data_IF_455857339297
#
_entry.id   IF_455857339297
#
_cell.length_a   1.000
_cell.length_b   1.000
_cell.length_c   1.000
_cell.angle_alpha   90.00
_cell.angle_beta   90.00
_cell.angle_gamma   90.00
#
_symmetry.space_group_name_H-M   'P 1'
#
loop_
_entity.id
_entity.type
_entity.pdbx_description
1 polymer ?
#
# COMPACT_ATOMS: atom_id res chain seq x y z
N UNK A 1 -10.55 23.86 0.68
CA UNK A 1 -9.92 22.78 -0.31
C UNK A 1 -9.06 22.66 0.44
N UNK A 2 -8.02 21.53 0.74
CA UNK A 2 -6.49 21.13 1.24
C UNK A 2 -5.83 21.19 0.02
N UNK A 3 -4.97 22.62 0.28
CA UNK A 3 -3.75 23.00 -0.99
C UNK A 3 -2.60 23.16 0.27
N UNK A 4 -1.24 23.16 -0.18
CA UNK A 4 -0.06 23.80 0.41
C UNK A 4 -0.32 25.54 0.57
N UNK A 5 0.02 25.98 1.29
CA UNK A 5 -0.10 27.39 1.46
C UNK A 5 1.06 28.34 0.77
N UNK A 6 2.16 27.30 0.71
CA UNK A 6 3.22 28.22 0.32
C UNK A 6 3.91 26.80 -0.39
N UNK A 7 4.79 26.51 -1.45
CA UNK A 7 5.59 25.58 -2.24
C UNK A 7 7.04 26.40 -3.02
N UNK A 8 8.34 25.87 -2.43
CA UNK A 8 9.18 26.14 -3.17
C UNK A 8 9.35 26.16 -4.85
N UNK A 9 8.29 25.11 -5.80
CA UNK A 9 8.52 25.04 -6.70
C UNK A 9 6.93 24.83 -7.16
N UNK A 10 6.45 25.52 -8.49
CA UNK A 10 4.92 25.53 -9.14
C UNK A 10 4.63 24.25 -9.34
N UNK A 11 5.89 23.65 -9.88
CA UNK A 11 5.76 22.51 -11.05
C UNK A 11 6.66 21.55 -10.92
N UNK A 12 5.83 20.20 -10.13
CA UNK A 12 7.17 19.17 -9.92
C UNK A 12 6.26 17.78 -11.11
N UNK A 13 7.68 17.02 -11.14
CA UNK A 13 7.76 15.72 -12.18
C UNK A 13 6.65 14.80 -11.09
N UNK A 14 5.83 14.07 -12.13
CA UNK A 14 4.96 13.32 -11.07
C UNK A 14 5.42 12.27 -10.83
N UNK A 15 6.53 11.46 -10.83
CA UNK A 15 7.25 10.21 -10.52
C UNK A 15 7.35 9.18 -11.04
N UNK A 16 7.35 8.11 -9.84
CA UNK A 16 6.94 6.76 -10.04
C UNK A 16 6.19 6.05 -8.84
N UNK A 17 5.00 5.53 -9.07
CA UNK A 17 4.70 4.68 -7.79
C UNK A 17 4.75 3.19 -7.12
N UNK A 18 5.75 3.18 -7.92
CA UNK A 18 6.81 2.06 -7.79
C UNK A 18 6.69 1.25 -5.81
N UNK A 19 6.62 0.31 -5.41
CA UNK A 19 7.01 -0.07 -4.07
C UNK A 19 6.11 0.47 -2.84
N UNK A 20 6.42 -0.02 -1.83
CA UNK A 20 4.79 -0.02 -0.64
C UNK A 20 5.03 1.37 0.04
N UNK A 21 3.98 1.68 1.04
CA UNK A 21 4.21 2.79 1.41
C UNK A 21 4.93 3.02 3.11
N UNK A 22 6.01 4.56 2.25
CA UNK A 22 6.95 4.28 3.88
C UNK A 22 6.87 4.98 4.62
N UNK A 23 5.62 5.35 5.41
CA UNK A 23 5.03 5.79 6.41
C UNK A 23 3.40 5.54 6.86
N UNK A 24 2.51 6.03 7.79
CA UNK A 24 1.44 6.06 7.63
C UNK A 24 0.74 4.72 7.30
N UNK A 25 1.29 3.44 7.94
CA UNK A 25 0.68 2.22 7.72
C UNK A 25 0.18 1.75 9.01
N UNK A 26 0.19 2.45 9.66
CA UNK A 26 -0.51 1.67 11.33
C UNK A 26 -1.94 3.39 11.76
N UNK A 27 -2.66 2.46 12.45
CA UNK A 27 -3.51 3.86 13.20
C UNK A 27 -2.56 4.55 14.78
N UNK A 28 -2.50 5.85 13.83
CA UNK A 28 -1.71 6.52 14.71
C UNK A 28 -2.68 7.07 15.91
N UNK A 29 -4.09 7.28 15.42
CA UNK A 29 -4.96 8.25 16.16
C UNK A 29 -6.37 7.64 15.98
N UNK A 30 -7.56 7.40 16.89
CA UNK A 30 -8.39 7.05 16.68
C UNK A 30 -8.69 5.34 17.05
N UNK A 31 -9.79 4.57 17.09
CA UNK A 31 -9.50 3.27 17.09
C UNK A 31 -9.31 2.03 15.98
N UNK A 32 -9.69 3.29 14.68
CA UNK A 32 -10.03 2.27 13.13
C UNK A 32 -9.23 3.30 12.57
N UNK A 33 -8.57 2.86 11.38
CA UNK A 33 -8.11 3.59 10.61
C UNK A 33 -8.66 2.53 9.06
N UNK A 34 -9.17 3.81 7.39
CA UNK A 34 -8.90 3.49 6.45
C UNK A 34 -6.82 3.08 5.69
N UNK A 35 -7.10 2.02 5.45
CA UNK A 35 -5.45 1.72 4.29
C UNK A 35 -5.86 1.15 3.01
N UNK A 36 -4.47 1.97 2.31
CA UNK A 36 -5.22 1.46 0.78
C UNK A 36 -4.63 0.23 0.46
N UNK A 37 -5.37 0.01 -0.06
CA UNK A 37 -4.70 -1.88 -0.58
C UNK A 37 -3.62 -1.45 -2.24
N UNK A 38 -4.32 -0.85 -2.92
CA UNK A 38 -3.23 -0.53 -4.25
C UNK A 38 -3.09 0.96 -4.12
N UNK A 39 -1.82 1.11 -4.71
CA UNK A 39 -1.21 2.43 -5.35
C UNK A 39 -2.27 3.19 -6.07
N UNK A 40 -2.74 4.73 -6.05
CA UNK A 40 -3.00 5.37 -6.28
C UNK A 40 -3.08 6.93 -6.27
N UNK A 41 -3.01 7.84 -7.20
CA UNK A 41 -2.88 9.55 -7.13
C UNK A 41 -4.83 9.95 -6.32
N UNK A 42 -4.56 10.56 -5.42
CA UNK A 42 -5.65 10.52 -4.54
C UNK A 42 -6.15 12.74 -4.75
N UNK A 43 -7.01 12.82 -5.21
CA UNK A 43 -6.83 14.77 -5.56
C UNK A 43 -7.73 15.06 -3.89
N UNK A 44 -7.43 16.20 -3.68
CA UNK A 44 -8.13 17.00 -2.49
C UNK A 44 -9.82 16.74 -2.87
N UNK A 45 -10.08 16.90 -4.17
CA UNK A 45 -11.50 16.40 -4.10
C UNK A 45 -12.19 15.38 -3.58
N UNK A 46 -11.44 14.08 -3.52
CA UNK A 46 -11.61 13.10 -3.39
C UNK A 46 -12.03 12.55 -1.63
N UNK A 47 -10.53 12.90 -1.10
CA UNK A 47 -10.31 13.78 0.25
C UNK A 47 -11.32 14.21 1.04
N UNK A 48 -11.83 15.35 0.24
CA UNK A 48 -12.61 16.46 1.11
C UNK A 48 -14.63 15.46 0.92
N UNK A 49 -14.63 14.83 -0.33
CA UNK A 49 -15.64 13.88 -0.63
C UNK A 49 -15.79 13.31 0.55
N UNK A 50 -14.78 11.92 0.62
CA UNK A 50 -14.81 10.82 1.89
C UNK A 50 -14.88 11.31 3.15
N UNK A 51 -14.26 12.66 3.26
CA UNK A 51 -14.49 13.38 4.50
C UNK A 51 -16.15 13.64 5.01
N UNK A 52 -16.32 14.38 3.93
CA UNK A 52 -17.74 14.77 3.94
C UNK A 52 -18.90 13.69 4.39
N UNK A 53 -18.44 12.46 3.13
CA UNK A 53 -18.98 11.48 3.36
C UNK A 53 -19.32 10.82 4.82
N UNK A 54 -18.41 10.53 5.29
CA UNK A 54 -18.07 9.94 7.01
C UNK A 54 -18.35 10.54 7.96
N UNK A 55 -18.55 11.90 7.79
CA UNK A 55 -18.98 13.20 8.73
C UNK A 55 -20.62 12.89 8.71
N UNK A 56 -21.48 13.01 7.57
CA UNK A 56 -22.55 13.08 7.59
C UNK A 56 -22.91 11.35 8.23
N UNK A 57 -22.58 10.80 7.54
CA UNK A 57 -22.84 9.13 8.80
C UNK A 57 -22.98 9.26 9.68
N UNK A 58 -22.04 9.91 10.40
CA UNK A 58 -22.07 9.63 11.84
C UNK A 58 -22.35 10.81 12.51
N UNK A 59 -23.21 11.64 12.03
CA UNK A 59 -24.20 12.66 11.85
C UNK A 59 -23.74 13.95 12.73
N UNK A 60 -22.45 13.98 12.60
CA UNK A 60 -21.12 14.82 13.06
C UNK A 60 -21.18 14.72 14.65
N UNK A 61 -21.14 13.36 14.90
CA UNK A 61 -20.64 12.88 15.91
C UNK A 61 -19.21 12.12 16.11
N UNK A 62 -18.17 12.15 17.04
CA UNK A 62 -16.77 12.04 16.47
C UNK A 62 -15.79 12.49 15.96
N UNK A 63 -14.65 12.16 16.13
CA UNK A 63 -13.32 12.94 15.69
C UNK A 63 -13.23 12.33 14.61
N UNK A 64 -12.66 12.94 12.98
CA UNK A 64 -12.58 11.80 11.95
C UNK A 64 -10.85 12.71 11.75
N UNK A 65 -9.56 11.43 11.96
CA UNK A 65 -8.62 11.82 11.29
C UNK A 65 -8.40 12.34 10.12
N UNK A 66 -7.81 13.06 9.25
CA UNK A 66 -7.21 12.97 7.98
C UNK A 66 -5.66 13.00 7.90
N UNK A 67 -5.05 11.55 7.51
CA UNK A 67 -3.78 11.52 7.39
C UNK A 67 -2.82 11.50 6.43
N UNK A 68 -3.70 12.41 5.41
CA UNK A 68 -3.29 12.19 3.79
C UNK A 68 -3.36 13.69 3.68
N UNK A 69 -2.29 14.23 3.01
CA UNK A 69 -2.51 15.81 2.25
C UNK A 69 -2.01 15.59 0.76
N UNK A 70 -2.76 16.64 0.04
CA UNK A 70 -2.24 16.54 -1.03
C UNK A 70 -1.46 17.98 -1.39
N UNK A 71 -0.32 17.20 -1.81
CA UNK A 71 0.95 18.30 -1.43
C UNK A 71 1.48 18.28 -2.46
N UNK A 72 1.30 18.03 -3.67
CA UNK A 72 2.00 17.46 -4.85
C UNK A 72 0.82 18.09 -6.04
N UNK A 73 1.35 19.32 -6.94
CA UNK A 73 0.69 19.90 -8.09
C UNK A 73 1.02 18.66 -9.29
N UNK A 74 -0.53 18.74 -9.66
CA UNK A 74 -0.82 17.24 -11.18
C UNK A 74 -1.01 18.59 -12.35
N UNK A 75 -0.13 18.60 -13.63
CA UNK A 75 -0.28 20.19 -14.39
C UNK A 75 -1.17 19.29 -15.84
N UNK A 76 -1.79 19.90 -16.28
CA UNK A 76 -2.62 19.04 -17.55
C UNK A 76 -2.51 20.58 -18.58
N UNK A 77 -3.08 19.32 -19.57
CA UNK A 77 -2.20 20.28 -20.90
C UNK A 77 -3.77 21.31 -21.00
N UNK A 78 -4.41 22.59 -21.46
CA UNK A 78 -5.75 22.77 -22.21
C UNK A 78 -6.00 21.97 -23.31
N UNK A 79 -7.29 22.15 -23.00
CA UNK A 79 -8.03 20.99 -24.32
C UNK A 79 -7.84 21.56 -25.49
N UNK A 80 -8.11 20.84 -26.73
CA UNK A 80 -8.07 21.43 -27.56
C UNK A 80 -6.51 21.69 -28.19
N UNK A 81 -5.73 21.30 -27.23
CA UNK A 81 -3.93 22.23 -27.54
C UNK A 81 -3.31 20.95 -27.98
N UNK A 82 -1.98 21.28 -29.09
CA UNK A 82 -1.55 20.12 -29.99
C UNK A 82 0.15 19.79 -28.74
N UNK A 83 0.36 18.54 -28.92
CA UNK A 83 1.33 18.18 -27.59
C UNK A 83 2.41 18.56 -27.20
N UNK A 84 2.71 20.28 -28.05
CA UNK A 84 4.16 20.39 -27.73
C UNK A 84 4.08 21.81 -26.68
N UNK A 85 2.80 22.06 -26.65
CA UNK A 85 2.39 23.09 -25.47
C UNK A 85 2.86 23.03 -24.21
N UNK A 86 3.13 24.12 -23.55
CA UNK A 86 3.53 23.94 -21.88
C UNK A 86 2.05 23.73 -21.29
N UNK A 87 2.61 22.98 -20.28
CA UNK A 87 1.68 22.38 -19.89
C UNK A 87 1.43 23.64 -18.26
N UNK A 88 -0.37 23.47 -18.10
CA UNK A 88 -0.60 24.82 -16.97
C UNK A 88 -0.78 24.07 -15.43
N UNK A 89 -0.22 24.01 -14.76
CA UNK A 89 -1.00 23.43 -13.49
C UNK A 89 -2.30 23.37 -13.26
N UNK A 90 -2.82 22.22 -12.82
CA UNK A 90 -3.82 21.47 -12.44
C UNK A 90 -3.87 21.18 -10.83
N UNK A 91 -4.80 20.10 -10.42
CA UNK A 91 -5.13 20.22 -9.38
C UNK A 91 -3.73 19.46 -8.25
N UNK A 92 -3.65 19.62 -7.04
CA UNK A 92 -2.73 19.20 -6.08
C UNK A 92 -3.61 17.51 -5.74
N UNK A 93 -2.62 16.79 -5.93
CA UNK A 93 -2.68 15.42 -5.78
C UNK A 93 -1.63 14.61 -4.25
N UNK A 94 -2.12 13.55 -4.10
CA UNK A 94 -1.38 12.64 -3.18
C UNK A 94 -1.13 11.41 -3.61
N UNK A 95 0.26 10.84 -3.25
CA UNK A 95 0.57 9.27 -3.81
C UNK A 95 -0.27 8.83 -2.28
N UNK A 96 -1.71 7.89 -2.81
CA UNK A 96 -1.68 6.84 -1.75
C UNK A 96 -0.71 5.15 -2.50
N UNK A 97 -0.52 4.81 -0.93
CA UNK A 97 0.39 3.31 -1.99
C UNK A 97 -0.10 2.54 -0.56
N UNK A 98 -0.28 1.76 -1.47
CA UNK A 98 -0.85 0.19 -0.80
C UNK A 98 -0.19 -0.13 0.50
N UNK A 99 -0.34 -0.77 1.37
CA UNK A 99 0.56 -1.80 2.43
C UNK A 99 0.50 -2.40 1.83
N UNK A 100 1.51 -3.19 1.35
CA UNK A 100 2.04 -4.29 1.71
C UNK A 100 2.08 -5.08 2.63
N UNK A 101 1.69 -6.47 2.84
CA UNK A 101 1.30 -6.98 3.93
C UNK A 101 3.07 -6.98 4.56
N UNK A 102 3.41 -6.17 5.84
CA UNK A 102 4.87 -6.36 6.18
C UNK A 102 4.98 -7.45 6.62
N UNK A 103 6.72 -8.13 6.60
CA UNK A 103 7.29 -8.99 7.15
C UNK A 103 6.50 -9.14 9.11
N UNK A 104 6.78 -7.84 9.38
CA UNK A 104 6.09 -7.83 11.03
C UNK A 104 4.55 -8.28 11.38
N UNK A 105 3.84 -7.91 10.58
CA UNK A 105 2.25 -8.52 10.43
C UNK A 105 2.24 -10.18 10.55
N UNK A 106 3.50 -10.78 9.67
CA UNK A 106 3.46 -12.12 9.77
C UNK A 106 4.52 -12.32 10.62
N UNK A 107 4.90 -11.94 11.74
CA UNK A 107 5.18 -12.52 13.15
C UNK A 107 3.96 -12.72 14.10
N UNK A 108 3.62 -11.96 14.07
CA UNK A 108 2.51 -12.03 14.90
C UNK A 108 1.14 -13.45 14.89
N UNK A 109 1.63 -13.92 13.50
CA UNK A 109 0.51 -15.42 13.03
C UNK A 109 1.12 -16.54 13.79
N UNK A 110 0.26 -17.25 14.07
CA UNK A 110 0.21 -18.78 14.85
C UNK A 110 1.30 -19.58 13.94
N UNK A 111 2.11 -20.28 13.79
CA UNK A 111 3.00 -21.31 13.06
C UNK A 111 1.79 -22.06 11.64
N UNK A 112 0.96 -22.50 12.63
CA UNK A 112 0.00 -23.53 12.21
C UNK A 112 -0.86 -22.28 10.63
N UNK A 113 -1.01 -21.62 10.69
CA UNK A 113 -1.84 -20.28 10.14
C UNK A 113 -0.49 -19.58 8.70
N UNK A 114 0.36 -19.58 9.40
CA UNK A 114 1.73 -19.29 8.58
C UNK A 114 1.70 -20.50 7.59
N UNK A 115 1.83 -21.69 7.89
CA UNK A 115 2.06 -23.09 6.94
C UNK A 115 0.89 -23.00 6.37
N UNK A 116 -0.39 -23.11 6.53
CA UNK A 116 -1.42 -22.41 5.98
C UNK A 116 -1.31 -21.68 4.98
N UNK A 117 -1.02 -20.52 5.28
CA UNK A 117 -0.86 -19.65 3.73
C UNK A 117 0.62 -19.65 3.02
N UNK A 118 1.70 -20.35 3.45
CA UNK A 118 2.66 -20.97 2.62
C UNK A 118 2.10 -21.95 1.73
N UNK A 119 1.39 -22.73 1.94
CA UNK A 119 0.74 -23.81 0.76
C UNK A 119 -0.58 -23.20 0.01
N UNK A 120 -0.92 -22.31 0.39
CA UNK A 120 -1.46 -21.82 -0.50
C UNK A 120 -0.72 -20.41 -1.55
N UNK A 121 0.38 -19.92 -0.85
CA UNK A 121 0.87 -19.04 -2.13
C UNK A 121 2.02 -19.57 -2.35
N UNK A 122 2.50 -20.91 -2.10
CA UNK A 122 2.90 -21.73 -3.41
C UNK A 122 2.29 -22.58 -4.52
N UNK A 123 0.62 -22.57 -4.18
CA UNK A 123 -0.15 -22.95 -5.02
C UNK A 123 -0.33 -22.22 -6.03
N UNK A 124 -0.41 -21.36 -5.66
CA UNK A 124 -0.69 -19.45 -6.55
C UNK A 124 0.28 -19.52 -7.74
N UNK A 125 1.36 -19.67 -6.77
CA UNK A 125 2.75 -19.10 -7.49
C UNK A 125 3.01 -20.22 -8.54
N UNK A 126 2.73 -21.58 -8.60
CA UNK A 126 2.55 -22.54 -9.54
C UNK A 126 2.02 -22.44 -10.66
N UNK A 127 0.51 -22.15 -10.44
CA UNK A 127 -0.64 -21.88 -10.92
C UNK A 127 0.14 -20.62 -12.53
N UNK A 128 0.30 -19.75 -11.76
CA UNK A 128 0.69 -18.75 -12.27
C UNK A 128 1.79 -18.60 -13.28
N UNK A 129 3.10 -19.63 -12.82
CA UNK A 129 3.97 -20.19 -13.74
C UNK A 129 3.79 -20.76 -14.65
N UNK A 130 2.33 -22.09 -14.62
CA UNK A 130 1.97 -23.01 -15.36
C UNK A 130 1.08 -21.90 -16.40
N UNK A 131 0.62 -20.49 -16.05
CA UNK A 131 -0.27 -19.65 -17.11
C UNK A 131 0.35 -18.93 -17.90
N UNK A 132 1.55 -18.81 -17.38
CA UNK A 132 2.86 -17.97 -18.18
C UNK A 132 3.54 -19.11 -19.44
N UNK A 133 3.32 -20.76 -18.64
CA UNK A 133 4.02 -21.24 -19.80
C UNK A 133 2.57 -21.43 -21.12
N UNK A 134 1.69 -21.30 -20.80
CA UNK A 134 0.69 -21.30 -22.15
C UNK A 134 0.45 -19.83 -22.36
N UNK A 135 1.05 -18.95 -22.20
CA UNK A 135 0.95 -17.81 -22.77
C UNK A 135 -0.27 -17.01 -22.04
N UNK A 136 -0.90 -17.68 -21.05
CA UNK A 136 -2.50 -17.12 -20.67
C UNK A 136 -2.72 -15.86 -19.54
N UNK A 137 -1.07 -15.57 -19.32
CA UNK A 137 -1.23 -14.81 -17.94
C UNK A 137 -1.41 -13.06 -18.59
N UNK A 138 -2.26 -12.38 -17.88
CA UNK A 138 -2.33 -10.91 -18.24
C UNK A 138 -1.47 -10.28 -16.89
N UNK A 139 -1.19 -10.79 -15.67
CA UNK A 139 -0.37 -10.11 -14.94
C UNK A 139 1.03 -10.26 -14.40
N UNK A 140 1.80 -10.17 -15.17
CA UNK A 140 3.47 -10.49 -14.76
C UNK A 140 4.15 -10.17 -13.81
N UNK A 141 3.44 -9.27 -12.90
CA UNK A 141 4.02 -8.51 -11.88
C UNK A 141 3.76 -9.73 -10.63
N UNK A 142 2.92 -10.14 -10.89
CA UNK A 142 2.14 -11.19 -9.47
C UNK A 142 3.06 -12.72 -9.45
N UNK A 143 3.80 -12.49 -10.27
CA UNK A 143 4.75 -13.64 -10.21
C UNK A 143 5.55 -13.30 -8.75
N UNK A 144 6.16 -12.26 -9.18
CA UNK A 144 7.43 -11.52 -8.56
C UNK A 144 6.85 -11.44 -6.73
N UNK A 145 5.52 -10.77 -7.12
CA UNK A 145 5.19 -10.42 -5.60
C UNK A 145 4.86 -11.94 -4.73
N UNK A 146 4.65 -13.01 -5.14
CA UNK A 146 3.84 -13.81 -4.37
C UNK A 146 5.41 -15.06 -4.31
N UNK A 147 6.65 -14.68 -5.10
CA UNK A 147 7.57 -15.35 -4.74
C UNK A 147 8.41 -14.20 -3.65
N UNK A 148 8.03 -13.55 -3.71
CA UNK A 148 8.52 -12.87 -2.55
C UNK A 148 7.62 -12.65 -1.13
N UNK A 149 6.53 -13.29 -1.35
CA UNK A 149 4.98 -13.78 -0.20
C UNK A 149 5.85 -15.01 0.55
N UNK A 150 6.17 -15.87 -0.26
CA UNK A 150 6.83 -17.07 0.25
C UNK A 150 8.18 -17.23 0.48
N UNK A 151 8.80 -16.04 0.19
CA UNK A 151 10.21 -15.88 0.93
C UNK A 151 10.24 -15.36 1.80
N UNK A 152 9.10 -14.28 2.39
CA UNK A 152 8.90 -14.11 3.42
C UNK A 152 8.38 -14.62 4.76
N UNK A 153 7.27 -15.36 4.53
CA UNK A 153 6.75 -16.62 5.37
C UNK A 153 8.02 -17.71 5.61
N UNK A 154 8.43 -18.04 4.84
CA UNK A 154 9.14 -18.83 4.81
C UNK A 154 10.71 -18.78 5.67
N UNK A 155 10.90 -17.31 5.75
CA UNK A 155 11.83 -17.24 6.58
C UNK A 155 11.52 -16.65 8.05
N UNK A 156 10.17 -15.61 8.29
CA UNK A 156 9.64 -15.82 10.09
C UNK A 156 9.14 -17.23 10.29
N UNK A 157 8.63 -18.32 9.68
CA UNK A 157 9.00 -19.66 9.81
C UNK A 157 10.23 -20.21 10.30
N UNK A 158 11.14 -19.77 9.92
CA UNK A 158 12.59 -20.19 10.31
C UNK A 158 12.46 -19.18 11.47
N UNK A 159 12.78 -17.93 11.72
CA UNK A 159 13.01 -17.46 12.96
C UNK A 159 11.99 -17.91 14.10
N UNK A 160 10.92 -18.40 14.22
CA UNK A 160 10.22 -19.18 15.07
C UNK A 160 10.47 -20.46 15.13
N UNK A 161 11.55 -20.83 14.30
CA UNK A 161 11.84 -22.44 14.99
C UNK A 161 13.28 -22.21 15.86
N UNK A 162 14.02 -21.36 15.38
CA UNK A 162 15.28 -21.04 15.69
C UNK A 162 14.90 -20.83 17.33
N UNK A 163 13.84 -19.73 17.50
CA UNK A 163 13.80 -19.25 18.56
C UNK A 163 12.92 -20.04 19.79
N UNK A 164 12.19 -21.15 19.57
CA UNK A 164 11.68 -22.54 19.89
C UNK A 164 13.00 -23.34 20.49
N UNK A 165 13.62 -23.72 19.48
CA UNK A 165 14.89 -23.97 19.69
C UNK A 165 16.04 -23.39 20.86
N UNK A 166 15.75 -22.35 20.88
CA UNK A 166 16.75 -21.52 21.83
C UNK A 166 16.07 -21.54 22.92
N UNK A 167 14.86 -21.43 23.34
CA UNK A 167 14.12 -21.73 24.66
C UNK A 167 14.33 -23.35 25.02
N UNK A 168 13.99 -24.18 24.40
CA UNK A 168 14.67 -25.51 24.46
C UNK A 168 16.25 -25.57 24.95
N UNK A 169 16.67 -25.28 24.73
CA UNK A 169 18.23 -24.82 25.11
C UNK A 169 18.58 -24.48 26.05
N UNK A 170 17.29 -22.84 26.61
CA UNK A 170 17.93 -22.72 28.12
C UNK A 170 16.89 -23.07 28.88
N UNK A 171 15.99 -23.76 29.27
CA UNK A 171 15.17 -24.96 29.53
C UNK A 171 15.86 -26.10 30.29
N UNK A 172 16.54 -26.67 29.43
CA UNK A 172 17.53 -27.81 29.54
C UNK A 172 19.08 -27.22 30.52
N UNK A 173 19.01 -26.36 30.80
CA UNK A 173 20.41 -25.73 31.81
C UNK A 173 20.00 -25.46 32.90
#
# INVERSE_FOLDING_TARGET
>A
MLMPKRTRWRKQQRGNMRGAAKAGTRVAFGDYGLQAVEPGWVTARQIEAARVAMTRHIKRGGKVWIMVFPDKPVTQKPAETAARQPQTVGEDQVRAKGGSVKSADLRDLPYEELKTKLAEAKQELFNLRFQVATNQLDNTARIKTVRHEVARIATVMREQEIEAYREMEVEGR
#
